data_IF_626137105230
#
_entry.id   IF_626137105230
#
_cell.length_a   1.000
_cell.length_b   1.000
_cell.length_c   1.000
_cell.angle_alpha   90.00
_cell.angle_beta   90.00
_cell.angle_gamma   90.00
#
_symmetry.space_group_name_H-M   'P 1'
#
loop_
_entity.id
_entity.type
_entity.pdbx_description
1 polymer ?
#
# COMPACT_ATOMS: atom_id res chain seq x y z
N UNK A 1 -21.65 17.31 -55.09
CA UNK A 1 -22.30 18.62 -54.12
C UNK A 1 -21.83 18.00 -52.90
N UNK A 2 -21.32 19.64 -52.54
CA UNK A 2 -20.70 19.78 -51.38
C UNK A 2 -21.79 20.08 -50.41
N UNK A 3 -21.21 19.34 -48.76
CA UNK A 3 -22.44 19.53 -47.46
C UNK A 3 -22.37 20.65 -47.31
N UNK A 4 -23.41 21.46 -47.11
CA UNK A 4 -24.28 22.33 -46.21
C UNK A 4 -23.01 23.11 -45.37
N UNK A 5 -22.70 24.44 -45.22
CA UNK A 5 -21.57 24.70 -43.72
C UNK A 5 -22.03 24.44 -42.60
N UNK A 6 -22.99 24.66 -42.53
CA UNK A 6 -24.04 24.25 -40.95
C UNK A 6 -23.21 22.61 -40.72
N UNK A 7 -23.46 21.57 -41.17
CA UNK A 7 -23.29 20.23 -40.37
C UNK A 7 -21.88 19.87 -41.31
N UNK A 8 -20.98 20.64 -42.29
CA UNK A 8 -19.57 20.25 -42.43
C UNK A 8 -18.44 20.38 -41.31
N UNK A 9 -18.23 18.82 -41.50
CA UNK A 9 -16.96 18.44 -40.29
C UNK A 9 -16.33 19.22 -40.55
N UNK A 10 -15.75 19.62 -39.14
CA UNK A 10 -14.62 20.74 -39.15
C UNK A 10 -13.31 19.62 -38.85
N UNK A 11 -12.12 20.14 -39.11
CA UNK A 11 -11.05 19.33 -39.17
C UNK A 11 -10.24 20.20 -38.03
N UNK A 12 -10.57 18.64 -36.95
CA UNK A 12 -9.74 19.04 -35.41
C UNK A 12 -10.96 17.97 -34.73
N UNK A 13 -11.12 18.29 -33.60
CA UNK A 13 -11.17 17.62 -32.73
C UNK A 13 -13.24 18.31 -32.94
N UNK A 14 -14.22 17.18 -33.08
CA UNK A 14 -15.67 17.81 -32.47
C UNK A 14 -15.92 18.63 -31.61
N UNK A 15 -17.49 19.36 -31.92
CA UNK A 15 -17.70 20.65 -30.40
C UNK A 15 -17.91 19.06 -29.73
N UNK A 16 -18.47 19.71 -28.42
CA UNK A 16 -18.60 18.38 -27.07
C UNK A 16 -20.29 18.70 -27.35
N UNK A 17 -20.88 19.11 -28.06
CA UNK A 17 -22.34 19.30 -28.22
C UNK A 17 -22.58 17.84 -29.03
N UNK A 18 -21.91 18.00 -30.16
CA UNK A 18 -21.87 16.87 -31.23
C UNK A 18 -21.85 15.29 -30.86
N UNK A 19 -20.85 15.44 -29.70
CA UNK A 19 -20.60 14.37 -28.91
C UNK A 19 -21.72 13.25 -27.92
N UNK A 20 -22.62 14.67 -27.82
CA UNK A 20 -23.85 13.80 -27.18
C UNK A 20 -24.70 12.29 -27.32
N UNK A 21 -24.46 12.25 -28.59
CA UNK A 21 -25.64 11.13 -29.39
C UNK A 21 -24.18 9.73 -28.75
N UNK A 22 -22.73 9.93 -28.44
CA UNK A 22 -21.72 9.11 -28.20
C UNK A 22 -21.58 8.72 -26.31
N UNK A 23 -22.15 9.85 -25.79
CA UNK A 23 -22.62 9.92 -24.19
C UNK A 23 -23.49 9.09 -24.31
N UNK A 24 -24.89 9.15 -25.02
CA UNK A 24 -26.30 8.78 -24.83
C UNK A 24 -25.95 6.99 -25.11
N UNK A 25 -25.20 6.69 -25.86
CA UNK A 25 -24.95 5.48 -25.76
C UNK A 25 -24.38 4.52 -25.37
N UNK A 26 -23.06 4.99 -24.41
CA UNK A 26 -22.60 5.12 -23.40
C UNK A 26 -23.90 4.72 -21.98
N UNK A 27 -24.50 5.62 -21.60
CA UNK A 27 -25.37 5.79 -20.74
C UNK A 27 -26.37 4.70 -20.84
N UNK A 28 -26.88 4.09 -22.22
CA UNK A 28 -28.29 3.82 -22.76
C UNK A 28 -27.86 2.30 -23.17
N UNK A 29 -27.62 1.19 -22.54
CA UNK A 29 -27.14 -0.12 -23.40
C UNK A 29 -28.61 -0.75 -23.37
N UNK A 30 -29.12 -1.36 -24.29
CA UNK A 30 -30.24 -2.51 -24.70
C UNK A 30 -29.64 -3.29 -24.20
N UNK A 31 -30.92 -3.55 -23.08
CA UNK A 31 -30.87 -5.18 -22.01
C UNK A 31 -30.09 -4.74 -20.52
N UNK A 32 -30.25 -3.52 -20.19
CA UNK A 32 -29.19 -3.11 -19.07
C UNK A 32 -30.03 -1.62 -18.57
N UNK A 33 -30.07 -1.65 -17.48
CA UNK A 33 -30.57 -0.67 -16.70
C UNK A 33 -29.49 0.78 -16.66
N UNK A 34 -30.51 1.93 -17.49
CA UNK A 34 -29.41 3.32 -17.54
C UNK A 34 -29.06 3.61 -16.44
N UNK A 35 -27.51 3.98 -16.70
CA UNK A 35 -26.52 4.35 -15.43
C UNK A 35 -26.60 6.19 -15.06
N UNK A 36 -27.00 6.10 -13.76
CA UNK A 36 -27.23 7.39 -13.59
C UNK A 36 -25.76 7.77 -12.99
N UNK A 37 -25.10 7.53 -12.68
CA UNK A 37 -23.74 7.57 -12.12
C UNK A 37 -22.64 8.72 -12.72
N UNK A 38 -22.95 9.77 -12.22
CA UNK A 38 -21.71 10.77 -12.92
C UNK A 38 -19.93 10.39 -12.33
N UNK A 39 -20.20 9.31 -11.58
CA UNK A 39 -18.94 8.94 -11.42
C UNK A 39 -17.97 8.15 -12.24
N UNK A 40 -18.92 7.59 -13.26
CA UNK A 40 -18.20 6.76 -14.54
C UNK A 40 -17.63 7.47 -15.47
N UNK A 41 -16.28 6.97 -15.61
CA UNK A 41 -15.90 7.77 -16.77
C UNK A 41 -16.08 7.12 -18.10
N UNK A 42 -17.41 8.06 -18.92
CA UNK A 42 -17.63 7.72 -19.88
C UNK A 42 -16.53 7.90 -20.80
N UNK A 43 -15.93 6.72 -21.37
CA UNK A 43 -15.32 6.38 -22.36
C UNK A 43 -14.02 5.32 -22.79
N UNK A 44 -14.87 4.51 -23.04
CA UNK A 44 -13.98 3.49 -23.59
C UNK A 44 -12.58 3.86 -24.77
N UNK A 45 -13.46 4.63 -25.30
CA UNK A 45 -12.24 5.60 -25.77
C UNK A 45 -11.27 6.57 -25.76
N UNK A 46 -11.61 6.98 -24.50
CA UNK A 46 -10.90 8.49 -24.19
C UNK A 46 -9.72 8.07 -22.97
N UNK A 47 -8.58 7.20 -23.10
CA UNK A 47 -7.43 7.09 -22.35
C UNK A 47 -6.36 6.09 -22.74
N UNK A 48 -6.04 5.74 -23.92
CA UNK A 48 -5.26 5.17 -24.32
C UNK A 48 -3.74 5.94 -23.69
N UNK A 49 -3.49 6.84 -24.23
CA UNK A 49 -2.23 8.02 -23.67
C UNK A 49 -2.47 8.06 -22.26
N UNK A 50 -3.50 8.58 -21.20
CA UNK A 50 -3.01 8.65 -19.94
C UNK A 50 -3.25 6.73 -19.28
N UNK A 51 -3.68 5.82 -19.67
CA UNK A 51 -3.21 4.55 -19.03
C UNK A 51 -1.52 3.91 -19.64
N UNK A 52 -1.50 4.21 -20.74
CA UNK A 52 -0.08 4.57 -21.50
C UNK A 52 1.04 5.44 -19.99
N UNK A 53 1.14 6.72 -19.88
CA UNK A 53 1.69 7.38 -18.93
C UNK A 53 1.81 7.08 -17.90
N UNK A 54 0.24 6.54 -16.71
CA UNK A 54 -0.13 6.13 -15.76
C UNK A 54 1.35 4.66 -15.30
N UNK A 55 0.96 3.70 -16.88
CA UNK A 55 2.02 2.80 -16.61
C UNK A 55 3.45 2.67 -16.60
N UNK A 56 4.04 3.93 -17.39
CA UNK A 56 5.42 4.15 -17.08
C UNK A 56 5.56 5.01 -15.65
N UNK A 57 4.68 5.57 -15.14
CA UNK A 57 4.79 6.21 -14.38
C UNK A 57 5.59 5.24 -12.46
N UNK A 58 4.91 4.25 -13.01
CA UNK A 58 4.56 2.74 -12.02
C UNK A 58 5.98 2.02 -12.66
N UNK A 59 6.24 2.24 -13.43
CA UNK A 59 7.39 1.63 -14.00
C UNK A 59 8.45 2.21 -13.36
N UNK A 60 8.90 3.78 -13.61
CA UNK A 60 9.60 4.39 -13.16
C UNK A 60 10.12 4.06 -11.77
N UNK A 61 8.87 4.23 -10.96
CA UNK A 61 9.24 3.76 -8.98
C UNK A 61 9.40 2.42 -8.87
N UNK A 62 9.97 1.47 -10.02
CA UNK A 62 9.76 0.30 -9.21
C UNK A 62 11.26 0.19 -9.93
N UNK A 63 11.77 0.72 -10.57
CA UNK A 63 12.87 0.74 -11.30
C UNK A 63 13.84 1.61 -10.73
N UNK A 64 13.51 2.93 -9.60
CA UNK A 64 14.28 3.50 -8.60
C UNK A 64 13.93 2.59 -7.47
N UNK A 65 12.87 1.86 -6.80
CA UNK A 65 12.86 0.69 -5.96
C UNK A 65 14.00 -0.31 -5.74
N UNK A 66 14.37 -0.91 -7.02
CA UNK A 66 15.05 -1.89 -7.47
C UNK A 66 16.60 -1.23 -7.35
N UNK A 67 16.77 -0.42 -7.68
CA UNK A 67 18.16 0.31 -7.83
C UNK A 67 18.77 0.52 -6.64
N UNK A 68 17.55 1.20 -5.43
CA UNK A 68 17.78 1.57 -4.21
C UNK A 68 18.38 0.61 -3.00
N UNK A 69 17.34 -1.09 -3.54
CA UNK A 69 17.34 -2.22 -2.53
C UNK A 69 18.74 -2.91 -3.71
N UNK A 70 19.46 -2.46 -4.42
CA UNK A 70 21.00 -2.86 -4.93
C UNK A 70 21.78 -2.30 -4.06
N UNK A 71 21.38 -0.83 -4.05
CA UNK A 71 22.78 -0.16 -3.46
C UNK A 71 22.79 -0.26 -1.73
N UNK A 72 21.92 -0.84 -1.30
CA UNK A 72 21.45 -1.71 -0.40
C UNK A 72 22.01 -2.39 0.30
N UNK A 73 21.82 -3.85 -1.15
CA UNK A 73 22.64 -4.95 -0.77
C UNK A 73 23.99 -4.83 -1.19
N UNK A 74 24.03 -4.15 -1.86
CA UNK A 74 25.64 -4.30 -2.06
C UNK A 74 26.89 -3.15 -0.67
N UNK A 75 25.83 -2.55 -0.33
CA UNK A 75 26.33 -2.43 1.44
C UNK A 75 26.64 -3.16 2.35
N UNK A 76 26.07 -4.48 2.36
CA UNK A 76 26.12 -5.68 3.15
C UNK A 76 27.07 -5.80 3.18
N UNK A 77 28.10 -6.17 4.32
CA UNK A 77 29.46 -6.97 4.18
C UNK A 77 29.55 -8.41 3.65
N UNK A 78 30.74 -8.42 3.16
CA UNK A 78 30.65 -10.32 2.43
C UNK A 78 30.52 -10.94 3.37
N UNK A 79 31.13 -10.66 4.61
CA UNK A 79 31.30 -11.72 5.87
C UNK A 79 29.50 -12.21 6.36
N UNK A 80 28.65 -11.30 6.22
CA UNK A 80 27.10 -11.35 6.00
C UNK A 80 25.92 -11.98 4.62
N UNK A 81 27.11 -12.11 3.43
CA UNK A 81 26.31 -12.51 2.48
C UNK A 81 25.18 -13.49 2.48
N UNK A 82 25.63 -14.73 3.26
CA UNK A 82 24.93 -15.79 3.75
C UNK A 82 23.72 -16.01 4.60
N UNK A 83 23.60 -14.46 5.59
CA UNK A 83 23.15 -14.08 6.72
C UNK A 83 21.33 -14.40 5.97
N UNK A 84 20.60 -15.17 6.40
CA UNK A 84 18.94 -15.14 6.02
C UNK A 84 18.65 -13.87 5.49
N UNK A 85 18.53 -12.82 6.27
CA UNK A 85 18.35 -11.53 5.94
C UNK A 85 18.49 -11.08 5.09
N UNK A 86 20.07 -10.97 4.14
CA UNK A 86 20.42 -10.73 3.37
C UNK A 86 19.94 -11.56 2.32
N UNK A 87 19.57 -13.13 2.36
CA UNK A 87 18.86 -13.68 1.49
C UNK A 87 17.43 -13.27 1.43
N UNK A 88 16.36 -12.83 2.49
CA UNK A 88 15.45 -12.56 2.46
C UNK A 88 15.43 -11.16 1.54
N UNK A 89 16.24 -10.38 1.47
CA UNK A 89 16.40 -8.93 0.93
C UNK A 89 16.85 -9.05 -0.73
N UNK A 90 17.78 -10.44 -0.63
CA UNK A 90 17.69 -10.87 -2.42
C UNK A 90 15.96 -11.03 -2.96
N UNK A 91 15.43 -12.02 -1.94
CA UNK A 91 14.10 -12.66 -2.27
C UNK A 91 12.93 -11.20 -3.04
N UNK A 92 13.37 -10.40 -1.74
CA UNK A 92 12.33 -9.02 -2.13
C UNK A 92 12.89 -8.41 -3.24
N UNK A 93 14.26 -8.28 -3.61
CA UNK A 93 14.28 -7.45 -4.86
C UNK A 93 13.56 -8.26 -5.92
N UNK A 94 14.19 -9.30 -6.28
CA UNK A 94 13.31 -10.46 -7.00
C UNK A 94 11.78 -10.30 -7.32
N UNK A 95 11.31 -9.85 -5.66
CA UNK A 95 9.85 -10.23 -6.40
C UNK A 95 9.57 -8.34 -6.94
N UNK A 96 10.47 -7.51 -6.61
CA UNK A 96 9.57 -6.57 -7.16
C UNK A 96 10.39 -6.06 -8.91
N UNK A 97 11.19 -7.33 -8.74
CA UNK A 97 11.71 -7.34 -10.44
C UNK A 97 10.31 -8.22 -10.90
N UNK A 98 9.60 -8.78 -10.49
CA UNK A 98 8.47 -9.70 -10.66
C UNK A 98 7.56 -8.71 -11.08
N UNK A 99 6.86 -8.06 -10.01
CA UNK A 99 6.01 -6.99 -9.99
C UNK A 99 6.16 -5.89 -11.33
N UNK A 100 7.46 -5.29 -11.56
CA UNK A 100 7.71 -4.24 -12.41
C UNK A 100 7.44 -5.46 -13.89
N UNK A 101 7.68 -6.56 -14.07
CA UNK A 101 7.57 -6.84 -15.56
C UNK A 101 6.28 -7.49 -15.66
N UNK A 102 5.60 -7.88 -14.65
CA UNK A 102 3.93 -8.39 -14.64
C UNK A 102 2.89 -7.37 -14.80
N UNK A 103 2.91 -6.05 -14.49
CA UNK A 103 2.44 -5.09 -14.69
C UNK A 103 1.08 -5.01 -14.23
N UNK A 104 1.19 -6.45 -12.95
CA UNK A 104 -0.25 -6.66 -12.85
C UNK A 104 -0.77 -6.41 -11.22
N UNK A 105 -1.68 -6.54 -10.76
CA UNK A 105 -2.30 -6.07 -9.37
C UNK A 105 -1.88 -7.36 -8.12
N UNK A 106 -2.09 -8.42 -8.99
CA UNK A 106 -1.68 -9.64 -8.06
C UNK A 106 -0.37 -9.66 -7.34
N UNK A 107 0.49 -9.51 -8.65
CA UNK A 107 2.25 -9.50 -8.36
C UNK A 107 2.54 -8.27 -7.17
N UNK A 108 1.84 -7.14 -7.42
CA UNK A 108 2.08 -5.90 -6.42
C UNK A 108 1.29 -6.15 -5.16
N UNK A 109 0.36 -7.02 -4.89
CA UNK A 109 -0.47 -7.47 -3.81
C UNK A 109 0.71 -8.68 -3.78
N UNK A 110 1.75 -9.53 -4.25
CA UNK A 110 2.34 -9.86 -3.47
C UNK A 110 3.82 -9.74 -2.91
N UNK A 111 3.88 -8.42 -3.84
CA UNK A 111 5.04 -7.98 -3.36
C UNK A 111 5.17 -7.23 -2.14
N UNK A 112 3.73 -6.74 -1.95
CA UNK A 112 3.31 -5.83 -0.28
C UNK A 112 3.05 -6.66 0.49
N UNK A 113 2.47 -8.35 0.56
CA UNK A 113 2.48 -9.25 1.51
C UNK A 113 3.95 -9.60 2.05
N UNK A 114 4.52 -9.93 1.20
CA UNK A 114 5.98 -10.63 1.43
C UNK A 114 6.33 -8.93 2.00
N UNK A 115 6.73 -7.63 1.65
CA UNK A 115 7.12 -6.89 2.31
C UNK A 115 6.64 -6.39 3.63
N UNK A 116 5.13 -6.61 4.05
CA UNK A 116 5.12 -6.62 5.37
C UNK A 116 5.14 -7.66 6.32
N UNK A 117 5.21 -9.45 6.12
CA UNK A 117 5.32 -10.34 6.60
C UNK A 117 7.00 -10.46 6.52
N UNK A 118 7.52 -10.00 6.03
CA UNK A 118 9.18 -9.62 6.36
C UNK A 118 9.49 -8.42 7.34
N UNK A 119 8.96 -7.97 7.54
CA UNK A 119 8.53 -6.71 8.20
C UNK A 119 8.04 -7.34 9.96
N UNK A 120 7.54 -8.07 9.38
CA UNK A 120 7.13 -8.96 11.00
C UNK A 120 7.78 -10.71 11.38
N UNK A 121 8.31 -10.68 10.79
CA UNK A 121 9.10 -12.27 10.75
C UNK A 121 11.10 -11.54 11.41
N UNK A 122 10.83 -10.01 11.20
CA UNK A 122 12.53 -9.61 11.48
C UNK A 122 12.41 -10.24 12.77
N UNK A 123 13.50 -10.74 12.85
CA UNK A 123 13.99 -11.13 14.58
C UNK A 123 15.28 -9.89 14.46
N UNK A 124 14.80 -9.98 15.98
CA UNK A 124 15.37 -9.49 17.12
C UNK A 124 17.26 -9.45 17.76
N UNK A 125 17.98 -10.82 16.54
CA UNK A 125 19.37 -11.37 16.82
C UNK A 125 20.05 -11.02 15.86
N UNK A 126 19.87 -10.86 15.18
CA UNK A 126 20.94 -10.24 13.68
C UNK A 126 21.68 -9.13 14.04
N UNK A 127 22.49 -8.80 13.57
CA UNK A 127 23.54 -7.88 13.16
C UNK A 127 23.00 -6.46 12.80
N UNK A 128 23.12 -5.75 13.92
CA UNK A 128 22.11 -4.23 14.49
C UNK A 128 21.52 -3.30 13.24
N UNK A 129 23.27 -3.05 12.26
CA UNK A 129 23.35 -2.41 11.32
C UNK A 129 22.56 -3.49 9.73
N UNK A 130 22.68 -4.23 10.06
CA UNK A 130 22.14 -5.45 9.22
C UNK A 130 20.14 -5.26 9.25
N UNK A 131 19.80 -5.33 10.47
CA UNK A 131 18.20 -5.07 10.80
C UNK A 131 17.93 -3.79 10.38
N UNK A 132 18.28 -2.77 10.80
CA UNK A 132 18.24 -1.65 10.31
C UNK A 132 17.68 -1.29 8.91
N UNK A 133 19.08 -2.22 8.12
CA UNK A 133 19.21 -2.01 6.60
C UNK A 133 17.83 -2.74 6.34
N UNK A 134 17.78 -4.26 6.87
CA UNK A 134 16.35 -5.04 6.43
C UNK A 134 15.15 -3.94 6.10
N UNK A 135 14.87 -3.63 7.76
CA UNK A 135 13.27 -2.28 7.74
C UNK A 135 13.61 -1.32 6.97
N UNK A 136 14.35 -0.32 6.79
CA UNK A 136 14.75 0.34 5.19
C UNK A 136 13.94 -0.28 3.82
N UNK A 137 14.95 -1.39 3.93
CA UNK A 137 14.47 -2.20 2.23
C UNK A 137 12.97 -2.29 2.28
N UNK A 138 12.76 -3.38 3.09
CA UNK A 138 11.24 -3.34 3.56
C UNK A 138 9.87 -2.16 3.04
N UNK A 139 10.39 -1.05 4.10
CA UNK A 139 9.26 0.02 4.12
C UNK A 139 9.47 0.84 2.60
N UNK A 140 11.16 1.15 2.27
CA UNK A 140 11.01 1.44 0.46
C UNK A 140 10.02 1.19 -0.05
N UNK A 141 9.87 -0.15 -0.49
CA UNK A 141 9.11 -1.01 -1.30
C UNK A 141 7.93 -0.46 -1.02
N UNK A 142 6.97 -0.70 0.48
CA UNK A 142 6.44 -0.03 0.60
C UNK A 142 5.48 1.44 0.28
N UNK A 143 6.59 2.17 0.53
CA UNK A 143 6.32 3.53 -0.05
C UNK A 143 6.37 3.35 -1.20
N UNK A 144 7.04 2.80 -2.22
CA UNK A 144 7.34 3.00 -3.74
C UNK A 144 5.67 2.30 -3.73
N UNK A 145 5.33 1.40 -3.44
CA UNK A 145 3.46 1.19 -3.91
C UNK A 145 3.06 2.30 -3.50
N UNK A 146 3.00 2.73 -2.30
CA UNK A 146 2.17 3.83 -1.70
C UNK A 146 2.21 5.49 -2.74
N UNK A 147 3.25 4.83 -3.45
CA UNK A 147 3.22 6.80 -3.81
C UNK A 147 2.13 7.19 -5.28
N UNK A 148 1.46 7.91 -5.08
CA UNK A 148 0.30 8.28 -5.65
C UNK A 148 0.49 8.26 -7.13
N UNK A 149 1.63 8.39 -8.00
CA UNK A 149 1.40 7.64 -9.31
C UNK A 149 1.42 6.17 -9.61
N UNK A 150 1.57 5.42 -8.37
CA UNK A 150 2.08 3.93 -8.32
C UNK A 150 0.28 3.68 -7.95
N UNK A 151 0.24 2.84 -6.85
CA UNK A 151 -1.45 2.04 -6.25
C UNK A 151 -2.21 3.44 -5.51
N UNK A 152 -1.50 4.37 -4.88
CA UNK A 152 -1.38 5.15 -3.77
C UNK A 152 -1.93 4.71 -2.20
N UNK A 153 -2.17 5.43 -1.49
CA UNK A 153 -2.19 5.53 0.18
C UNK A 153 -3.68 5.05 0.03
N UNK A 154 -4.61 4.42 -0.21
CA UNK A 154 -5.90 4.03 -0.28
C UNK A 154 -5.74 2.55 0.23
N UNK A 155 -5.01 2.24 -1.56
CA UNK A 155 -5.40 0.78 -1.98
C UNK A 155 -4.22 0.45 -0.77
N UNK A 156 -2.90 0.67 -0.89
CA UNK A 156 -1.91 0.32 -0.08
C UNK A 156 -2.04 0.36 1.56
N UNK A 157 -2.59 1.35 2.40
CA UNK A 157 -2.99 1.24 3.57
C UNK A 157 -4.35 0.03 4.01
N UNK A 158 -5.08 -0.20 2.94
CA UNK A 158 -6.25 -1.38 2.74
C UNK A 158 -5.34 -2.80 2.88
N UNK A 159 -4.68 -2.82 2.21
CA UNK A 159 -4.19 -3.63 1.88
C UNK A 159 -2.87 -4.13 2.96
N UNK A 160 -2.16 -3.20 3.66
CA UNK A 160 -0.88 -3.71 4.45
C UNK A 160 -1.64 -3.85 5.61
N UNK A 161 -3.17 -3.34 6.03
CA UNK A 161 -3.95 -3.50 7.56
C UNK A 161 -4.62 -4.85 7.68
N UNK A 162 -5.30 -4.81 6.35
CA UNK A 162 -5.21 -6.88 5.99
C UNK A 162 -4.43 -7.78 6.41
N UNK A 163 -3.00 -7.38 5.39
CA UNK A 163 -2.15 -8.19 6.06
C UNK A 163 -1.74 -8.05 7.71
N UNK A 164 -1.68 -7.10 8.52
CA UNK A 164 -1.67 -7.05 9.92
C UNK A 164 -2.72 -7.96 10.51
N UNK A 165 -3.52 -7.73 10.12
CA UNK A 165 -4.99 -8.41 10.53
C UNK A 165 -5.09 -10.13 10.57
N UNK A 166 -4.64 -10.28 9.21
CA UNK A 166 -4.63 -11.86 8.66
C UNK A 166 -3.56 -12.80 9.23
N UNK A 167 -2.20 -12.07 9.67
CA UNK A 167 -0.66 -12.39 9.68
C UNK A 167 -1.16 -13.44 10.81
N UNK A 168 -0.33 -14.32 10.32
CA UNK A 168 0.49 -15.50 11.44
C UNK A 168 0.48 -15.00 12.97
N UNK A 169 0.17 -15.98 13.58
CA UNK A 169 0.03 -16.02 15.52
C UNK A 169 1.80 -15.72 15.66
N UNK A 170 2.52 -16.53 14.92
CA UNK A 170 4.08 -16.48 15.95
C UNK A 170 4.97 -14.73 15.82
N UNK A 171 4.29 -13.96 14.56
CA UNK A 171 4.95 -12.92 14.25
C UNK A 171 3.70 -11.80 14.42
N UNK A 172 2.69 -11.79 14.74
CA UNK A 172 1.21 -11.25 14.84
C UNK A 172 1.36 -9.84 15.33
N UNK A 173 2.35 -9.86 16.96
CA UNK A 173 2.72 -9.30 18.17
C UNK A 173 3.97 -8.43 17.80
N UNK A 174 4.75 -8.32 16.46
CA UNK A 174 5.83 -7.84 16.80
C UNK A 174 6.09 -6.17 16.67
N UNK A 175 5.87 -5.72 17.78
CA UNK A 175 5.90 -4.30 18.21
C UNK A 175 6.54 -3.39 17.45
N UNK A 176 7.89 -3.81 17.30
CA UNK A 176 8.88 -2.32 16.62
C UNK A 176 8.22 -3.05 14.93
N UNK A 177 7.68 -3.42 14.71
CA UNK A 177 6.91 -3.83 12.69
C UNK A 177 5.92 -2.57 12.86
N UNK A 178 4.72 -3.29 13.91
CA UNK A 178 3.76 -2.11 13.42
C UNK A 178 4.26 -1.07 14.37
N UNK A 179 4.92 -0.60 15.16
CA UNK A 179 5.35 0.64 15.13
C UNK A 179 5.62 1.24 13.66
N UNK A 180 6.71 0.72 13.26
CA UNK A 180 7.20 1.01 11.76
C UNK A 180 6.60 1.47 10.84
N UNK A 181 5.51 0.45 10.69
CA UNK A 181 4.20 0.67 9.77
C UNK A 181 2.99 1.54 10.11
N UNK A 182 2.89 2.13 11.04
CA UNK A 182 1.59 2.99 11.42
C UNK A 182 2.64 4.10 11.40
N UNK A 183 4.29 4.75 11.99
CA UNK A 183 5.04 6.10 11.87
C UNK A 183 5.11 6.31 10.22
N UNK A 184 4.88 5.67 9.24
CA UNK A 184 5.23 5.41 7.61
C UNK A 184 3.76 5.55 7.55
N UNK A 185 2.70 5.89 8.22
CA UNK A 185 1.29 6.34 7.90
C UNK A 185 0.73 4.86 6.86
N UNK A 186 1.31 4.32 6.94
CA UNK A 186 1.11 2.77 6.16
C UNK A 186 -0.04 1.49 6.47
N UNK A 187 -0.93 2.42 7.59
CA UNK A 187 -1.66 1.32 8.53
C UNK A 187 -3.08 2.45 8.37
N UNK A 188 -4.21 1.49 7.99
CA UNK A 188 -5.18 2.30 8.45
C UNK A 188 -5.86 1.88 9.51
N UNK A 189 -5.48 3.62 10.73
CA UNK A 189 -5.54 3.38 12.10
C UNK A 189 -7.26 3.09 12.63
N UNK A 190 -8.32 3.41 11.78
CA UNK A 190 -9.38 3.19 12.39
C UNK A 190 -9.90 1.59 12.43
N UNK A 191 -9.31 1.04 11.04
CA UNK A 191 -9.49 -0.34 11.17
C UNK A 191 -8.71 -1.10 12.10
N UNK A 192 -7.35 -0.85 11.84
CA UNK A 192 -6.37 -1.35 12.97
C UNK A 192 -7.00 -1.47 14.04
N UNK A 193 -7.50 -0.13 15.03
CA UNK A 193 -7.41 0.33 16.60
C UNK A 193 -8.65 -0.78 16.64
N UNK A 194 -9.74 -0.68 16.09
CA UNK A 194 -11.43 -1.51 16.28
C UNK A 194 -10.59 -3.05 16.58
N UNK A 195 -9.58 -3.67 15.53
CA UNK A 195 -9.47 -4.79 15.41
C UNK A 195 -8.35 -5.27 16.48
N UNK A 196 -7.89 -4.27 17.12
CA UNK A 196 -6.57 -4.93 17.79
C UNK A 196 -7.53 -4.43 19.09
N UNK A 197 -8.63 -3.56 19.68
CA UNK A 197 -9.25 -3.59 20.72
C UNK A 197 -10.04 -5.02 20.62
N UNK A 198 -10.76 -5.60 19.86
CA UNK A 198 -11.77 -6.94 19.79
C UNK A 198 -10.45 -7.91 19.93
N UNK A 199 -9.16 -8.01 19.21
CA UNK A 199 -7.89 -9.19 19.85
C UNK A 199 -7.77 -9.09 20.88
N UNK A 200 -7.87 -8.20 22.17
CA UNK A 200 -7.77 -8.65 23.54
C UNK A 200 -8.76 -9.23 24.38
N UNK A 201 -10.14 -9.34 23.38
CA UNK A 201 -11.55 -10.04 23.94
C UNK A 201 -11.32 -10.15 25.66
N UNK A 202 -11.56 -8.93 25.54
CA UNK A 202 -12.27 -8.64 26.80
C UNK A 202 -11.05 -8.73 28.30
N UNK A 203 -9.67 -8.78 27.77
CA UNK A 203 -8.60 -9.49 28.69
C UNK A 203 -8.29 -11.17 28.43
N UNK A 204 -9.06 -11.41 27.98
CA UNK A 204 -8.82 -12.99 27.78
C UNK A 204 -7.57 -13.27 26.97
N UNK A 205 -7.42 -12.72 25.98
CA UNK A 205 -6.15 -12.52 25.03
C UNK A 205 -4.82 -11.87 26.13
N UNK A 206 -4.29 -12.40 26.60
CA UNK A 206 -3.28 -11.62 27.43
C UNK A 206 -1.81 -11.37 26.42
N UNK A 207 -1.69 -12.25 25.01
CA UNK A 207 -0.83 -11.95 24.28
C UNK A 207 -1.07 -10.52 23.96
N UNK A 208 -2.27 -10.65 23.13
CA UNK A 208 -3.01 -9.10 22.75
C UNK A 208 -2.64 -7.70 23.72
N UNK A 209 -3.20 -8.28 24.99
CA UNK A 209 -3.10 -6.92 25.75
C UNK A 209 -1.88 -6.72 26.16
N UNK A 210 -0.92 -7.22 26.15
CA UNK A 210 0.62 -7.13 26.50
C UNK A 210 1.13 -6.24 25.03
N UNK A 211 0.80 -6.67 24.13
CA UNK A 211 0.68 -6.05 23.04
C UNK A 211 0.51 -4.57 22.89
N UNK A 212 -0.86 -4.62 22.83
CA UNK A 212 -1.63 -3.44 22.79
C UNK A 212 -1.23 -2.28 24.15
N UNK A 213 -0.78 -2.48 24.81
CA UNK A 213 -0.28 -1.43 26.15
C UNK A 213 0.87 -0.95 25.77
N UNK A 214 2.31 -2.20 24.99
CA UNK A 214 3.61 -1.84 24.60
C UNK A 214 3.29 -0.77 23.87
N UNK A 215 2.22 -1.12 22.49
CA UNK A 215 1.98 -0.09 21.05
C UNK A 215 1.77 1.09 21.40
N UNK A 216 0.63 0.98 22.69
CA UNK A 216 -0.04 2.64 23.50
C UNK A 216 1.34 2.94 23.98
N UNK A 217 2.30 2.46 24.89
CA UNK A 217 3.10 3.39 25.54
C UNK A 217 4.25 3.56 24.51
N UNK A 218 4.53 3.08 23.60
CA UNK A 218 5.56 3.56 22.28
C UNK A 218 5.25 4.47 21.71
N UNK A 219 3.66 4.68 21.28
CA UNK A 219 3.35 5.43 20.39
C UNK A 219 3.22 6.73 20.97
N UNK A 220 2.52 6.87 22.07
CA UNK A 220 1.78 7.99 22.57
C UNK A 220 2.63 8.82 23.96
N UNK A 221 3.23 7.85 24.61
CA UNK A 221 3.47 8.30 25.77
C UNK A 221 5.40 8.49 25.47
N UNK A 222 6.29 7.58 24.86
CA UNK A 222 7.72 7.73 24.50
C UNK A 222 8.00 9.42 23.45
N UNK A 223 8.18 10.33 24.50
CA UNK A 223 8.51 11.98 23.77
C UNK A 223 9.85 11.93 22.86
N UNK A 224 10.09 10.63 22.69
CA UNK A 224 11.17 10.54 21.66
C UNK A 224 10.76 10.41 20.25
N UNK A 225 9.11 9.82 20.49
CA UNK A 225 8.40 9.62 19.22
C UNK A 225 7.83 10.74 18.80
N UNK A 226 8.21 11.29 17.72
CA UNK A 226 7.85 12.48 16.39
C UNK A 226 7.19 12.21 15.70
N UNK A 227 6.00 11.38 16.19
CA UNK A 227 4.67 11.02 15.65
C UNK A 227 3.68 11.45 16.00
N UNK A 228 2.70 12.08 14.65
CA UNK A 228 1.71 13.31 14.88
C UNK A 228 0.07 11.96 15.40
N UNK A 229 0.82 11.10 15.95
CA UNK A 229 -0.04 9.85 16.88
C UNK A 229 -0.97 10.87 17.77
N UNK A 230 -2.46 10.33 18.13
CA UNK A 230 -3.12 11.01 18.65
C UNK A 230 -3.71 9.50 19.75
N UNK A 231 -4.53 9.72 20.64
CA UNK A 231 -5.25 9.08 21.66
C UNK A 231 -6.70 8.97 20.85
N UNK A 232 -7.17 9.95 19.23
CA UNK A 232 -8.18 9.26 18.60
C UNK A 232 -7.62 8.52 18.02
N UNK A 233 -6.27 8.32 17.39
CA UNK A 233 -6.10 6.78 16.39
C UNK A 233 -6.18 5.73 17.01
N UNK A 234 -6.56 5.58 18.23
CA UNK A 234 -6.13 4.04 19.54
C UNK A 234 -7.31 4.71 20.19
N UNK A 235 -8.18 4.84 19.97
CA UNK A 235 -9.34 5.35 20.91
C UNK A 235 -10.12 3.98 21.34
N UNK A 236 -10.48 2.98 20.69
CA UNK A 236 -10.92 1.85 20.89
C UNK A 236 -10.22 0.38 21.88
N UNK A 237 -8.98 0.73 21.56
CA UNK A 237 -7.50 -0.04 22.07
C UNK A 237 -7.56 0.67 23.49
N UNK A 238 -7.05 1.85 23.66
CA UNK A 238 -7.13 2.96 24.86
C UNK A 238 -8.65 2.40 25.73
N UNK A 239 -9.73 2.37 25.52
CA UNK A 239 -11.05 2.35 26.01
C UNK A 239 -10.80 0.84 26.54
N UNK A 240 -10.69 -0.23 25.96
CA UNK A 240 -10.46 -1.71 26.47
C UNK A 240 -9.49 -1.56 27.36
N UNK A 241 -8.48 -1.39 27.18
CA UNK A 241 -7.55 -1.46 28.09
C UNK A 241 -7.74 -0.31 29.53
N UNK A 242 -8.97 0.48 29.29
CA UNK A 242 -8.74 0.97 30.56
C UNK A 242 -9.92 0.26 31.31
N UNK A 243 -10.58 -0.99 30.72
CA UNK A 243 -11.67 -1.49 31.40
C UNK A 243 -11.17 -2.88 31.91
N UNK A 244 -10.11 -3.75 31.50
CA UNK A 244 -9.36 -4.45 32.09
C UNK A 244 -8.70 -4.38 33.06
#
# INVERSE_FOLDING_TARGET
ERMPEQIRLKVGGVDPKQLAVYEEFARNVPGFLPTNDSSQPTGILAQPMKQAWATDDVAQIYDKCMAELEQHLQSVPHTLAMNPQTQALRSLLEAVVVARNSRDAIAALGLLQKAVEGLLDATSGADADLLLRYRECHLLVLKALQDGRAYGSPWCNKQITRCLIECRDEYKYNVEAVELLIRNHLVNMQQYDLHLAQSMENGLNYMAVAFAMQLVKILLVDERSVAHMTEADLFHTIETLMRI
#
